data_IF_068089669298
#
_entry.id   IF_068089669298
#
_cell.length_a   1.000
_cell.length_b   1.000
_cell.length_c   1.000
_cell.angle_alpha   90.00
_cell.angle_beta   90.00
_cell.angle_gamma   90.00
#
_symmetry.space_group_name_H-M   'P 1'
#
loop_
_entity.id
_entity.type
_entity.pdbx_description
1 polymer ?
#
# COMPACT_ATOMS: atom_id res chain seq x y z
N UNK A 1 -30.85 70.67 21.02
CA UNK A 1 -31.88 69.93 20.02
C UNK A 1 -31.13 69.03 18.92
N UNK A 2 -31.48 68.01 19.00
CA UNK A 2 -30.16 67.54 17.51
C UNK A 2 -29.23 66.41 18.27
N UNK A 3 -29.60 65.15 17.60
CA UNK A 3 -28.85 64.07 17.58
C UNK A 3 -28.79 64.23 16.14
N UNK A 4 -27.45 63.65 15.36
CA UNK A 4 -26.99 62.50 15.25
C UNK A 4 -25.86 62.75 14.73
N UNK A 5 -25.06 60.86 14.81
CA UNK A 5 -25.36 59.71 15.13
C UNK A 5 -24.63 58.81 14.60
N UNK A 6 -24.14 57.73 15.74
CA UNK A 6 -23.49 56.84 15.46
C UNK A 6 -23.21 56.34 13.91
N UNK A 7 -21.84 56.00 12.93
CA UNK A 7 -21.58 55.08 12.70
C UNK A 7 -20.52 55.78 11.55
N UNK A 8 -19.12 54.91 12.27
CA UNK A 8 -18.03 54.29 10.85
C UNK A 8 -16.89 54.10 11.95
N UNK A 9 -16.64 53.31 12.41
CA UNK A 9 -15.24 52.65 12.52
C UNK A 9 -15.32 50.70 12.56
N UNK A 10 -15.82 50.33 11.04
CA UNK A 10 -15.32 48.95 11.04
C UNK A 10 -14.44 48.87 9.64
N UNK A 11 -12.94 48.47 9.54
CA UNK A 11 -12.57 47.84 8.96
C UNK A 11 -11.14 47.21 9.18
N UNK A 12 -10.36 47.50 10.61
CA UNK A 12 -8.92 47.57 10.57
C UNK A 12 -9.03 46.27 11.54
N UNK A 13 -9.74 45.75 12.13
CA UNK A 13 -10.15 44.54 13.14
C UNK A 13 -10.66 43.32 12.56
N UNK A 14 -11.22 43.03 11.43
CA UNK A 14 -11.59 41.86 10.67
C UNK A 14 -10.82 41.26 9.37
N UNK A 15 -9.61 41.98 9.00
CA UNK A 15 -8.82 41.86 8.29
C UNK A 15 -7.22 40.77 9.17
N UNK A 16 -6.91 41.19 10.29
CA UNK A 16 -6.41 40.90 11.00
C UNK A 16 -6.66 39.12 11.46
N UNK A 17 -8.00 38.94 11.55
CA UNK A 17 -8.71 37.32 11.64
C UNK A 17 -8.71 36.79 10.61
N UNK A 18 -8.72 36.97 9.75
CA UNK A 18 -8.85 36.05 8.28
C UNK A 18 -7.62 35.69 7.91
N UNK A 19 -6.67 36.43 8.27
CA UNK A 19 -5.34 35.87 8.14
C UNK A 19 -4.66 34.90 9.46
N UNK A 20 -5.15 35.09 10.53
CA UNK A 20 -5.01 34.55 11.59
C UNK A 20 -5.11 32.80 11.03
N UNK A 21 -6.50 33.13 10.75
CA UNK A 21 -7.20 32.00 10.85
C UNK A 21 -6.92 30.86 9.44
N UNK A 22 -6.40 31.53 8.14
CA UNK A 22 -5.52 30.15 7.37
C UNK A 22 -4.31 30.09 7.81
N UNK A 23 -3.59 31.12 8.22
CA UNK A 23 -1.83 30.52 8.57
C UNK A 23 -1.86 29.75 9.92
N UNK A 24 -2.21 29.70 10.69
CA UNK A 24 -2.31 29.31 12.03
C UNK A 24 -2.87 28.26 12.11
N UNK A 25 -4.33 27.82 12.01
CA UNK A 25 -5.28 26.75 11.91
C UNK A 25 -4.34 25.56 10.76
N UNK A 26 -4.08 26.02 10.06
CA UNK A 26 -3.32 25.19 8.85
C UNK A 26 -2.18 24.35 9.57
N UNK A 27 -1.46 25.22 10.50
CA UNK A 27 -0.33 24.99 11.01
C UNK A 27 -0.35 23.92 12.27
N UNK A 28 -1.79 23.96 12.88
CA UNK A 28 -2.19 23.65 13.97
C UNK A 28 -2.36 22.19 13.93
N UNK A 29 -1.78 20.71 14.67
CA UNK A 29 -2.53 19.58 14.76
C UNK A 29 -3.82 19.68 15.10
N UNK A 30 -4.50 18.28 15.43
CA UNK A 30 -5.78 18.35 15.60
C UNK A 30 -5.50 18.30 17.39
N UNK A 31 -4.68 18.24 18.28
CA UNK A 31 -4.93 18.36 19.54
C UNK A 31 -4.55 19.68 19.78
N UNK A 32 -3.90 20.76 18.86
CA UNK A 32 -3.43 22.08 19.46
C UNK A 32 -5.35 22.89 18.77
N UNK A 33 -5.76 22.28 17.58
CA UNK A 33 -7.16 22.70 17.12
C UNK A 33 -8.54 22.41 18.83
N UNK A 34 -8.15 20.75 18.85
CA UNK A 34 -9.02 20.35 20.09
C UNK A 34 -8.89 21.28 20.91
N UNK A 35 -7.93 21.52 21.38
CA UNK A 35 -7.45 22.73 22.88
C UNK A 35 -8.05 24.10 22.64
N UNK A 36 -8.42 24.76 20.94
CA UNK A 36 -8.63 25.89 20.91
C UNK A 36 -10.41 26.03 21.38
N UNK A 37 -11.08 24.70 20.89
CA UNK A 37 -12.10 24.40 21.23
C UNK A 37 -12.99 25.32 22.67
N UNK A 38 -11.83 24.60 23.52
CA UNK A 38 -12.24 24.95 25.21
C UNK A 38 -11.46 26.14 25.30
N UNK A 39 -10.63 26.62 25.23
CA UNK A 39 -9.80 28.16 25.77
C UNK A 39 -10.72 29.23 25.70
N UNK A 40 -11.53 29.04 24.94
CA UNK A 40 -13.25 30.59 24.95
C UNK A 40 -13.42 30.59 23.69
N UNK A 41 -14.97 31.60 23.59
CA UNK A 41 -15.56 31.32 22.83
C UNK A 41 -15.24 31.83 21.61
N UNK A 42 -14.10 32.59 21.23
CA UNK A 42 -13.70 33.05 19.62
C UNK A 42 -12.70 31.59 19.19
N UNK A 43 -12.03 31.09 19.92
CA UNK A 43 -11.17 29.65 19.87
C UNK A 43 -12.42 28.63 19.34
N UNK A 44 -13.37 28.24 20.10
CA UNK A 44 -14.62 27.84 19.88
C UNK A 44 -15.21 27.96 17.91
N UNK A 45 -15.62 29.43 18.31
CA UNK A 45 -16.12 29.72 16.84
C UNK A 45 -14.68 29.58 15.65
N UNK A 46 -13.51 29.78 16.05
CA UNK A 46 -12.70 29.78 15.19
C UNK A 46 -12.42 28.12 14.15
N UNK A 47 -12.75 26.71 15.44
CA UNK A 47 -12.70 25.84 15.00
C UNK A 47 -13.89 25.10 14.33
N UNK A 48 -14.99 25.77 14.73
CA UNK A 48 -16.45 25.38 13.93
C UNK A 48 -16.43 25.76 12.74
N UNK A 49 -15.90 26.97 12.75
CA UNK A 49 -15.81 27.80 10.91
C UNK A 49 -14.78 26.85 10.14
N UNK A 50 -13.77 26.19 10.50
CA UNK A 50 -12.80 25.52 10.12
C UNK A 50 -13.37 23.73 9.78
N UNK A 51 -14.37 23.43 10.71
CA UNK A 51 -15.37 22.50 9.71
C UNK A 51 -15.30 21.22 10.91
N UNK A 52 -14.48 21.67 12.28
CA UNK A 52 -14.37 20.09 12.95
C UNK A 52 -15.57 20.30 13.79
N UNK A 53 -16.18 19.14 13.75
CA UNK A 53 -17.51 19.16 14.69
C UNK A 53 -16.96 18.32 15.98
N UNK A 54 -17.87 19.42 17.03
CA UNK A 54 -17.65 18.37 18.49
C UNK A 54 -18.07 16.91 18.67
N UNK A 55 -18.75 16.66 17.99
CA UNK A 55 -19.92 14.93 17.66
C UNK A 55 -17.84 14.37 17.41
N UNK A 56 -17.31 14.61 16.30
CA UNK A 56 -15.68 14.10 16.62
C UNK A 56 -14.97 13.35 17.70
N UNK A 57 -15.32 13.38 18.89
CA UNK A 57 -14.87 13.15 20.41
C UNK A 57 -14.91 11.36 19.97
N UNK A 58 -15.74 10.63 19.48
CA UNK A 58 -15.35 9.48 18.82
C UNK A 58 -14.62 8.76 18.06
N UNK A 59 -13.92 9.82 17.64
CA UNK A 59 -12.53 9.72 16.50
C UNK A 59 -11.36 9.92 16.61
N UNK A 60 -10.83 10.73 17.96
CA UNK A 60 -10.07 11.15 18.38
C UNK A 60 -9.60 9.65 19.22
N UNK A 61 -7.99 9.40 19.11
CA UNK A 61 -6.96 8.45 19.74
C UNK A 61 -6.21 9.10 20.37
N UNK A 62 -6.23 8.38 21.46
CA UNK A 62 -4.99 9.15 22.47
C UNK A 62 -3.25 9.42 22.09
N UNK A 63 -3.29 8.03 20.92
CA UNK A 63 -2.40 7.87 19.93
C UNK A 63 -1.96 8.89 19.24
N UNK A 64 -2.90 9.85 18.84
CA UNK A 64 -3.08 11.73 17.86
C UNK A 64 -2.42 12.57 19.25
N UNK A 65 -2.65 12.19 20.51
CA UNK A 65 -1.94 13.96 21.48
C UNK A 65 -0.52 13.27 22.53
N UNK A 66 0.49 12.32 20.99
CA UNK A 66 1.73 11.67 21.82
C UNK A 66 2.50 13.16 20.68
N UNK A 67 3.08 13.32 22.08
CA UNK A 67 3.86 14.93 21.74
C UNK A 67 4.97 15.79 23.23
N UNK A 68 3.80 15.18 24.13
CA UNK A 68 3.89 16.04 25.55
C UNK A 68 2.82 16.11 26.75
N UNK A 69 3.55 15.59 27.96
CA UNK A 69 2.69 14.89 28.96
C UNK A 69 1.76 15.65 29.16
N UNK A 70 1.71 17.24 28.90
CA UNK A 70 0.19 17.63 29.13
C UNK A 70 -0.52 17.53 27.82
N UNK A 71 -0.23 17.43 26.93
CA UNK A 71 -1.37 17.01 26.18
C UNK A 71 -1.89 15.76 26.08
N UNK A 72 -1.42 14.46 26.44
CA UNK A 72 -1.40 13.23 27.07
C UNK A 72 -2.49 13.47 28.18
N UNK A 73 -2.39 14.15 29.04
CA UNK A 73 -2.42 14.43 30.76
C UNK A 73 -4.59 15.07 30.19
N UNK A 74 -4.23 15.98 29.51
CA UNK A 74 -5.43 16.43 29.15
C UNK A 74 -6.80 15.26 28.33
N UNK A 75 -6.13 14.58 27.15
CA UNK A 75 -6.64 14.01 26.90
C UNK A 75 -7.57 13.06 27.48
N UNK A 76 -6.39 12.32 28.60
CA UNK A 76 -6.70 11.40 29.90
C UNK A 76 -8.30 12.23 30.05
N UNK A 77 -7.79 13.12 30.61
CA UNK A 77 -9.00 14.12 31.65
C UNK A 77 -10.56 13.87 30.86
N UNK A 78 -10.42 14.30 29.67
CA UNK A 78 -11.41 14.42 28.83
C UNK A 78 -11.78 13.16 28.07
N UNK A 79 -11.45 11.75 28.88
CA UNK A 79 -12.44 10.86 28.45
C UNK A 79 -11.92 9.87 27.34
N UNK A 80 -10.52 10.01 26.89
CA UNK A 80 -9.99 8.76 26.23
C UNK A 80 -8.92 7.98 27.27
N UNK A 81 -9.28 6.73 26.25
CA UNK A 81 -8.81 5.65 26.99
C UNK A 81 -7.62 5.22 27.14
N UNK A 82 -6.87 5.33 28.08
CA UNK A 82 -5.20 4.76 28.22
C UNK A 82 -5.07 3.19 27.75
N UNK A 83 -5.07 2.60 26.51
CA UNK A 83 -4.85 1.22 25.73
C UNK A 83 -3.34 0.92 25.88
N UNK A 84 -3.11 -0.02 25.35
CA UNK A 84 -1.42 -0.28 25.32
C UNK A 84 -0.98 0.67 24.03
N UNK A 85 -1.91 1.08 22.97
CA UNK A 85 -1.37 1.47 21.77
C UNK A 85 -0.99 3.26 22.06
N UNK A 86 -1.12 3.56 23.27
CA UNK A 86 -0.51 4.56 23.83
C UNK A 86 0.99 4.66 23.70
N UNK A 87 1.59 3.43 24.77
CA UNK A 87 2.88 3.10 25.07
C UNK A 87 3.66 2.57 23.81
N UNK A 88 2.90 1.86 23.30
CA UNK A 88 3.30 1.63 22.12
C UNK A 88 4.15 2.82 20.98
N UNK A 89 2.62 3.86 20.76
CA UNK A 89 3.25 5.18 19.70
C UNK A 89 4.16 6.36 20.44
N UNK A 90 3.65 6.42 21.68
CA UNK A 90 4.80 7.04 23.17
C UNK A 90 6.44 6.58 22.77
N UNK A 91 6.66 5.23 22.74
CA UNK A 91 7.95 4.63 22.58
C UNK A 91 8.60 4.50 20.78
N UNK A 92 7.54 4.05 19.69
CA UNK A 92 8.06 5.05 18.45
C UNK A 92 8.89 5.82 18.16
N UNK A 93 7.83 7.39 19.25
CA UNK A 93 8.50 8.15 18.98
C UNK A 93 9.74 8.65 19.77
N UNK A 94 10.28 7.43 20.71
CA UNK A 94 11.39 7.99 21.90
C UNK A 94 11.21 8.40 22.74
N UNK A 95 9.95 9.15 22.96
CA UNK A 95 9.54 10.22 24.28
C UNK A 95 9.17 9.57 25.37
N UNK A 96 10.61 8.77 26.46
CA UNK A 96 10.78 8.36 27.08
C UNK A 96 10.12 8.83 28.70
N UNK A 97 9.91 10.54 28.79
CA UNK A 97 9.60 11.19 29.95
C UNK A 97 8.03 11.11 29.58
N UNK A 98 7.17 11.27 27.91
CA UNK A 98 5.93 11.12 28.00
C UNK A 98 5.51 9.16 28.59
N UNK A 99 6.54 8.27 28.15
CA UNK A 99 6.09 7.12 28.36
C UNK A 99 6.07 6.87 30.04
N UNK A 100 7.06 7.48 30.38
CA UNK A 100 7.28 7.21 31.77
C UNK A 100 5.53 7.54 33.01
N UNK A 101 5.27 8.81 32.32
CA UNK A 101 4.25 9.19 32.95
C UNK A 101 2.85 8.69 32.48
N UNK A 102 3.30 7.93 31.23
CA UNK A 102 2.17 7.29 30.80
C UNK A 102 1.85 5.97 31.82
N UNK A 103 2.81 5.21 31.92
CA UNK A 103 2.73 3.88 32.98
C UNK A 103 2.85 4.54 34.45
N UNK A 104 2.90 5.71 34.69
CA UNK A 104 2.46 5.59 36.37
C UNK A 104 1.39 6.44 36.59
N UNK A 105 0.54 6.41 35.27
CA UNK A 105 -0.61 6.84 35.24
C UNK A 105 -1.88 5.39 35.16
N UNK A 106 -0.65 4.28 34.95
CA UNK A 106 -1.71 2.97 34.57
C UNK A 106 -2.06 2.36 33.17
N UNK A 107 -1.68 3.02 32.53
CA UNK A 107 -1.60 2.67 30.60
C UNK A 107 -1.13 1.42 30.31
N UNK A 108 -1.60 0.44 30.40
CA UNK A 108 -0.93 -1.18 29.81
C UNK A 108 0.10 -1.21 28.87
N UNK A 109 1.28 -1.79 29.10
CA UNK A 109 1.96 -2.00 27.92
C UNK A 109 2.63 -3.59 27.64
N UNK A 110 2.94 -3.82 26.39
CA UNK A 110 2.86 -5.04 26.03
C UNK A 110 4.40 -4.97 25.05
N UNK A 111 4.59 -6.17 24.45
CA UNK A 111 5.91 -6.71 23.97
C UNK A 111 5.78 -5.28 22.12
N UNK A 112 4.38 -5.09 22.10
CA UNK A 112 4.53 -3.87 20.77
C UNK A 112 5.16 -2.65 21.45
N UNK A 113 5.49 -2.34 22.75
CA UNK A 113 5.48 -1.19 23.35
C UNK A 113 7.38 -1.14 22.93
N UNK A 114 7.82 -2.37 23.00
CA UNK A 114 9.10 -2.70 23.43
C UNK A 114 9.74 -2.54 21.55
N UNK A 115 8.32 -3.52 20.62
CA UNK A 115 8.99 -3.76 19.16
C UNK A 115 8.67 -2.05 18.85
N UNK A 116 8.22 -1.80 18.99
CA UNK A 116 7.80 0.11 18.51
C UNK A 116 9.23 0.95 18.89
N UNK A 117 9.48 0.66 20.31
CA UNK A 117 10.91 1.69 20.45
C UNK A 117 11.86 0.92 19.99
N UNK A 118 11.64 -0.28 19.34
CA UNK A 118 13.01 -1.09 18.62
C UNK A 118 12.94 -0.80 16.81
N UNK A 119 11.70 -0.32 16.72
CA UNK A 119 10.77 0.03 15.46
C UNK A 119 11.84 1.93 14.89
N UNK A 120 11.89 2.35 15.82
CA UNK A 120 11.69 4.07 16.08
C UNK A 120 13.49 4.20 16.54
N UNK A 121 14.03 3.05 16.86
CA UNK A 121 15.71 2.99 17.21
C UNK A 121 15.74 3.44 18.53
N UNK A 122 14.82 3.47 19.61
CA UNK A 122 15.14 4.42 20.61
C UNK A 122 15.28 3.65 21.70
N UNK A 123 16.84 3.17 21.81
CA UNK A 123 17.40 2.28 22.71
C UNK A 123 17.06 2.64 24.76
N UNK A 124 17.58 3.82 24.88
CA UNK A 124 16.69 4.32 26.10
C UNK A 124 15.51 4.35 26.14
N UNK A 125 14.38 4.37 25.65
CA UNK A 125 13.42 3.99 25.99
C UNK A 125 12.81 2.25 26.05
N UNK A 126 14.02 1.85 25.17
CA UNK A 126 13.90 0.20 25.22
C UNK A 126 14.65 -0.75 26.29
N UNK A 127 15.81 0.27 26.77
CA UNK A 127 15.93 0.05 28.25
C UNK A 127 14.79 0.32 29.38
N UNK A 128 14.83 1.51 29.29
CA UNK A 128 14.34 1.70 30.48
C UNK A 128 12.62 0.58 30.62
N UNK A 129 11.97 0.23 29.46
CA UNK A 129 10.57 -0.49 29.30
C UNK A 129 11.19 -1.85 29.90
N UNK A 130 12.25 -2.43 29.38
CA UNK A 130 12.54 -3.53 30.07
C UNK A 130 13.13 -3.69 31.41
N UNK A 131 13.60 -2.59 31.80
CA UNK A 131 14.31 -2.58 33.25
C UNK A 131 12.45 -2.79 34.43
N UNK A 132 11.83 -2.05 33.78
CA UNK A 132 10.37 -2.02 34.77
C UNK A 132 9.58 -3.27 34.15
N UNK A 133 10.56 -3.85 33.51
CA UNK A 133 9.28 -5.76 33.46
C UNK A 133 8.40 -5.64 32.25
N UNK A 134 8.77 -4.69 31.14
CA UNK A 134 7.52 -4.69 29.95
C UNK A 134 8.19 -6.22 29.63
N UNK A 135 7.68 -6.94 28.91
CA UNK A 135 7.67 -8.04 28.03
C UNK A 135 8.31 -7.69 26.37
N UNK A 136 9.42 -8.37 25.95
CA UNK A 136 9.55 -7.83 24.54
C UNK A 136 9.44 -9.46 23.95
N UNK A 137 9.12 -9.61 22.85
CA UNK A 137 9.09 -10.37 21.77
C UNK A 137 9.83 -10.75 20.39
N UNK A 138 10.12 -11.56 20.07
CA UNK A 138 11.23 -11.87 18.45
C UNK A 138 10.48 -10.31 17.47
N UNK A 139 9.89 -10.19 18.07
CA UNK A 139 9.43 -8.46 16.94
C UNK A 139 9.82 -7.85 17.15
N UNK A 140 11.03 -7.58 18.52
CA UNK A 140 11.86 -6.49 18.57
C UNK A 140 12.97 -6.40 17.79
N UNK A 141 13.97 -8.05 17.65
CA UNK A 141 14.47 -7.95 16.85
C UNK A 141 14.23 -8.03 15.78
N UNK A 142 13.45 -7.77 14.82
CA UNK A 142 12.65 -8.07 13.90
C UNK A 142 12.68 -6.14 13.37
N UNK A 143 12.20 -6.12 14.24
CA UNK A 143 11.73 -4.50 14.27
C UNK A 143 12.88 -3.30 14.00
N UNK A 144 13.64 -3.45 14.89
CA UNK A 144 15.40 -2.92 14.48
C UNK A 144 15.68 -3.85 13.75
N UNK A 145 15.89 -5.17 13.12
CA UNK A 145 16.31 -5.38 11.61
C UNK A 145 15.41 -4.27 10.86
N UNK A 146 14.81 -4.57 10.96
CA UNK A 146 13.77 -3.71 9.41
C UNK A 146 14.01 -2.62 9.39
N UNK A 147 14.32 -2.08 10.29
CA UNK A 147 14.81 -0.28 10.62
C UNK A 147 16.38 0.18 10.47
N UNK A 148 17.00 -0.69 10.60
CA UNK A 148 18.52 -0.49 10.85
C UNK A 148 19.44 -0.32 11.73
N UNK A 149 18.43 -0.33 13.09
CA UNK A 149 18.96 0.16 14.15
C UNK A 149 19.42 -1.04 15.18
N UNK A 150 21.32 -0.89 14.57
CA UNK A 150 22.04 -1.80 15.12
C UNK A 150 22.32 -2.16 16.60
N UNK A 151 22.37 -0.97 17.09
CA UNK A 151 22.23 -0.40 18.64
C UNK A 151 21.31 -1.29 19.62
N UNK A 152 20.32 -1.12 19.08
CA UNK A 152 19.38 -2.05 20.07
C UNK A 152 19.20 -3.37 19.41
N UNK A 153 19.87 -3.70 17.94
CA UNK A 153 19.67 -5.39 18.14
C UNK A 153 20.68 -6.03 18.88
N UNK A 154 22.01 -5.36 19.04
CA UNK A 154 23.50 -5.38 19.92
C UNK A 154 22.51 -5.61 21.41
N UNK A 155 22.08 -4.62 21.44
CA UNK A 155 21.88 -4.25 23.11
C UNK A 155 21.13 -5.58 23.38
N UNK A 156 19.43 -5.53 23.03
CA UNK A 156 18.71 -7.11 22.73
C UNK A 156 19.49 -8.10 23.08
N UNK A 157 20.61 -8.79 21.97
CA UNK A 157 20.89 -9.58 22.06
C UNK A 157 21.83 -9.93 23.55
N UNK A 158 22.47 -8.56 23.62
CA UNK A 158 23.13 -9.13 25.11
C UNK A 158 22.39 -9.39 26.16
N UNK A 159 21.20 -8.67 26.25
CA UNK A 159 20.39 -9.14 27.51
C UNK A 159 19.37 -10.45 27.00
N UNK A 160 20.16 -11.20 26.23
CA UNK A 160 19.37 -12.56 26.21
C UNK A 160 18.16 -12.44 24.99
N UNK A 161 17.75 -11.81 24.25
CA UNK A 161 17.05 -12.16 22.70
C UNK A 161 17.14 -13.07 22.02
N UNK A 162 16.78 -13.62 21.66
CA UNK A 162 16.80 -15.17 20.44
C UNK A 162 16.69 -14.31 19.14
N UNK A 163 17.25 -15.33 18.54
CA UNK A 163 16.88 -14.77 17.45
C UNK A 163 15.61 -14.94 16.49
N UNK A 164 14.96 -14.30 15.63
CA UNK A 164 13.68 -14.36 15.18
C UNK A 164 14.88 -15.02 13.48
N UNK A 165 13.75 -15.53 12.92
CA UNK A 165 14.45 -16.62 11.91
C UNK A 165 13.51 -15.25 10.95
N UNK A 166 13.03 -14.66 10.99
CA UNK A 166 12.57 -13.24 9.82
C UNK A 166 14.01 -12.40 10.05
N UNK A 167 14.85 -12.10 10.79
CA UNK A 167 15.72 -10.85 11.04
C UNK A 167 16.41 -10.40 10.46
N UNK A 168 16.87 -11.47 9.96
CA UNK A 168 18.15 -11.28 8.59
C UNK A 168 17.28 -11.14 7.20
N UNK A 169 15.79 -11.68 6.59
CA UNK A 169 15.22 -11.01 5.93
C UNK A 169 14.46 -9.15 5.67
N UNK A 170 13.96 -9.33 7.03
CA UNK A 170 13.46 -8.07 7.43
C UNK A 170 14.77 -6.88 7.37
N UNK A 171 15.84 -7.36 7.91
CA UNK A 171 17.51 -6.52 7.17
C UNK A 171 17.46 -5.93 5.92
N UNK A 172 17.48 -7.45 5.37
CA UNK A 172 17.41 -7.33 3.89
C UNK A 172 16.37 -6.36 3.46
N UNK A 173 14.88 -6.63 3.43
CA UNK A 173 14.05 -5.55 3.20
C UNK A 173 14.16 -3.96 3.09
N UNK A 174 14.62 -3.81 4.37
CA UNK A 174 14.98 -2.00 4.52
C UNK A 174 15.91 -2.06 4.14
N UNK A 175 17.30 -2.97 3.55
CA UNK A 175 18.31 -2.54 2.54
C UNK A 175 19.60 -2.14 3.66
N UNK A 176 19.74 -2.59 4.80
CA UNK A 176 20.45 -2.45 5.78
C UNK A 176 21.97 -3.48 5.96
N UNK A 177 22.81 -3.15 5.25
CA UNK A 177 24.17 -4.24 4.58
C UNK A 177 24.46 -4.32 5.84
N UNK A 178 24.84 -3.42 6.99
CA UNK A 178 25.72 -3.30 8.00
C UNK A 178 24.94 -4.15 9.34
N UNK A 179 23.12 -4.36 9.37
CA UNK A 179 22.51 -4.99 10.74
C UNK A 179 22.77 -6.33 9.78
N UNK A 180 22.93 -6.46 8.36
CA UNK A 180 22.94 -8.10 7.92
C UNK A 180 24.23 -8.58 8.05
N UNK A 181 25.16 -7.65 7.76
CA UNK A 181 26.70 -8.13 8.26
C UNK A 181 26.87 -8.77 10.00
N UNK A 182 26.48 -7.89 10.73
CA UNK A 182 26.61 -8.12 11.86
C UNK A 182 25.54 -9.35 12.49
N UNK A 183 24.25 -9.37 11.95
CA UNK A 183 23.38 -10.81 12.20
C UNK A 183 24.43 -11.90 11.51
N UNK A 184 25.25 -11.89 10.93
CA UNK A 184 25.59 -13.29 10.04
C UNK A 184 27.17 -13.40 10.40
N UNK A 185 27.95 -12.26 11.68
CA UNK A 185 29.08 -12.40 11.72
C UNK A 185 29.45 -13.49 13.05
N UNK A 186 30.21 -14.44 12.16
CA UNK A 186 30.58 -15.86 13.46
C UNK A 186 31.75 -15.46 14.11
N UNK A 187 32.32 -14.12 14.33
CA UNK A 187 33.03 -13.64 15.31
C UNK A 187 32.98 -12.85 16.17
N UNK A 188 31.51 -12.10 16.25
CA UNK A 188 31.03 -11.96 16.95
C UNK A 188 29.60 -13.00 17.62
N UNK A 189 29.19 -14.41 17.25
CA UNK A 189 27.78 -14.72 17.86
C UNK A 189 28.45 -16.00 17.96
N UNK A 190 29.66 -16.09 17.49
CA UNK A 190 30.23 -17.46 17.68
C UNK A 190 29.79 -18.92 16.02
N UNK A 191 30.94 -19.90 15.54
CA UNK A 191 30.07 -20.72 14.67
C UNK A 191 28.77 -21.62 14.85
N UNK A 192 28.02 -21.18 14.40
CA UNK A 192 26.61 -21.96 14.34
C UNK A 192 25.58 -21.19 15.01
N UNK A 193 25.49 -20.32 15.74
CA UNK A 193 25.13 -19.11 16.56
C UNK A 193 24.69 -18.00 15.54
N UNK A 194 24.91 -18.04 14.68
CA UNK A 194 24.71 -16.48 13.64
C UNK A 194 23.29 -16.83 13.35
N UNK A 195 22.70 -15.62 13.70
CA UNK A 195 20.78 -15.67 12.67
C UNK A 195 20.47 -16.51 11.70
N UNK A 196 19.54 -17.07 11.57
CA UNK A 196 19.48 -18.00 10.44
C UNK A 196 18.69 -17.26 9.08
N UNK A 197 18.82 -17.92 8.17
CA UNK A 197 18.54 -17.23 6.72
C UNK A 197 17.96 -18.14 5.78
N UNK A 198 17.21 -18.07 5.17
CA UNK A 198 17.37 -18.80 3.95
C UNK A 198 16.86 -18.01 2.16
N UNK A 199 16.43 -18.21 1.38
CA UNK A 199 16.24 -18.02 0.31
C UNK A 199 14.81 -16.58 0.77
N UNK A 200 14.52 -16.46 1.50
CA UNK A 200 13.29 -15.23 1.69
C UNK A 200 14.34 -13.78 1.83
N UNK A 201 15.89 -13.84 2.03
CA UNK A 201 16.26 -13.20 2.35
C UNK A 201 16.78 -12.50 1.23
N UNK A 202 16.68 -13.16 0.36
CA UNK A 202 17.63 -12.43 -1.10
C UNK A 202 16.37 -12.04 -2.03
N UNK A 203 15.11 -12.79 -1.79
CA UNK A 203 13.74 -12.14 -2.61
C UNK A 203 13.05 -10.98 -1.81
N UNK A 204 13.66 -10.90 -0.74
CA UNK A 204 13.27 -9.26 0.25
C UNK A 204 13.98 -8.23 -0.44
N UNK A 205 15.57 -8.68 -0.64
CA UNK A 205 16.06 -7.61 -0.90
C UNK A 205 15.91 -7.31 -2.70
N UNK A 206 15.80 -8.09 -2.93
CA UNK A 206 15.17 -8.29 -4.53
C UNK A 206 14.11 -7.55 -4.55
N UNK A 207 12.91 -7.85 -4.18
CA UNK A 207 11.56 -6.92 -3.83
C UNK A 207 11.59 -5.53 -3.57
N UNK A 208 12.56 -5.67 -2.54
CA UNK A 208 13.09 -3.84 -2.16
C UNK A 208 14.05 -3.17 -3.04
N UNK A 209 14.63 -4.08 -3.38
CA UNK A 209 15.58 -2.93 -4.93
C UNK A 209 17.23 -3.23 -4.28
N UNK A 210 17.01 -3.73 -3.34
CA UNK A 210 18.44 -3.40 -2.75
C UNK A 210 19.97 -4.48 -3.30
N UNK A 211 19.95 -3.58 -4.06
CA UNK A 211 20.98 -4.47 -4.80
C UNK A 211 22.42 -5.26 -4.21
N UNK A 212 22.84 -3.98 -3.40
CA UNK A 212 24.12 -4.42 -2.44
C UNK A 212 24.35 -5.64 -1.37
N UNK A 213 22.95 -5.24 -0.78
CA UNK A 213 22.51 -6.51 -0.11
C UNK A 213 22.05 -7.20 -0.67
N UNK A 214 21.45 -7.56 -1.65
CA UNK A 214 21.37 -8.95 -2.65
C UNK A 214 22.41 -9.80 -2.98
N UNK A 215 23.31 -9.02 -3.19
CA UNK A 215 24.61 -9.35 -3.87
C UNK A 215 25.54 -9.49 -2.46
N UNK A 216 25.96 -9.18 -1.74
CA UNK A 216 26.67 -9.52 -0.14
C UNK A 216 26.33 -10.30 0.42
N UNK A 217 24.89 -10.90 0.25
CA UNK A 217 23.91 -12.06 0.47
C UNK A 217 24.28 -13.50 -0.16
N UNK A 218 23.93 -13.56 -1.60
CA UNK A 218 24.00 -14.40 -2.38
C UNK A 218 25.64 -14.48 -2.38
N UNK A 219 26.69 -13.56 -2.73
CA UNK A 219 28.02 -14.21 -3.58
C UNK A 219 28.87 -14.27 -1.96
N UNK A 220 28.80 -13.32 -1.14
CA UNK A 220 29.78 -13.26 0.14
C UNK A 220 28.96 -14.35 1.13
N UNK A 221 27.60 -13.76 1.81
CA UNK A 221 27.37 -14.88 3.07
C UNK A 221 27.48 -15.57 2.88
N UNK A 222 26.72 -16.14 1.70
CA UNK A 222 26.32 -17.88 1.62
C UNK A 222 24.38 -18.05 1.51
N UNK A 223 23.87 -17.06 1.55
CA UNK A 223 22.38 -17.06 1.48
C UNK A 223 22.06 -17.89 -0.11
N UNK A 224 21.50 -18.99 0.19
CA UNK A 224 20.61 -19.22 -0.80
C UNK A 224 19.62 -18.70 -1.89
N UNK A 225 19.27 -18.31 -3.10
CA UNK A 225 18.61 -17.62 -3.86
C UNK A 225 17.72 -18.74 -4.08
N UNK A 226 16.49 -18.01 -4.71
CA UNK A 226 15.44 -18.64 -5.72
C UNK A 226 15.45 -17.76 -6.32
N UNK A 227 16.11 -17.82 -7.61
CA UNK A 227 16.57 -17.07 -8.89
C UNK A 227 14.94 -16.63 -9.56
N UNK A 228 14.01 -17.76 -9.63
CA UNK A 228 12.15 -17.81 -10.08
C UNK A 228 12.03 -16.44 -8.73
N UNK A 229 11.68 -16.75 -8.26
CA UNK A 229 10.74 -15.79 -7.03
C UNK A 229 11.64 -14.39 -7.07
N UNK A 230 12.93 -14.48 -6.67
CA UNK A 230 14.00 -13.06 -7.03
C UNK A 230 13.54 -12.16 -7.99
N UNK A 231 13.47 -12.80 -9.47
CA UNK A 231 13.04 -12.14 -10.49
C UNK A 231 11.90 -11.74 -10.56
N UNK A 232 11.10 -12.79 -10.10
CA UNK A 232 9.51 -12.32 -10.22
C UNK A 232 9.03 -11.32 -9.05
N UNK A 233 9.33 -11.09 -8.01
CA UNK A 233 9.53 -10.15 -7.15
C UNK A 233 10.05 -8.63 -7.80
N UNK A 234 11.14 -8.66 -7.92
CA UNK A 234 11.78 -7.59 -9.05
C UNK A 234 11.34 -6.92 -10.01
N UNK A 235 10.26 -7.82 -10.73
CA UNK A 235 9.68 -7.18 -11.61
C UNK A 235 8.29 -6.77 -11.41
N UNK A 236 7.77 -7.63 -10.33
CA UNK A 236 6.46 -7.06 -10.01
C UNK A 236 6.56 -5.18 -9.21
N UNK A 237 7.62 -5.00 -8.60
CA UNK A 237 8.16 -3.85 -7.93
C UNK A 237 8.62 -3.02 -8.90
N UNK A 238 8.82 -3.49 -10.10
CA UNK A 238 9.62 -2.20 -11.04
C UNK A 238 11.57 -2.27 -10.71
N UNK A 239 12.26 -3.17 -9.65
CA UNK A 239 13.51 -3.23 -9.60
C UNK A 239 14.35 -3.77 -10.67
N UNK A 240 14.18 -3.04 -11.68
CA UNK A 240 15.12 -3.10 -12.90
C UNK A 240 16.63 -3.27 -12.36
N UNK A 241 17.43 -2.32 -11.77
CA UNK A 241 18.62 -2.65 -11.27
C UNK A 241 18.67 -3.97 -10.10
N UNK A 242 18.11 -4.68 -10.25
CA UNK A 242 18.01 -5.78 -9.45
C UNK A 242 17.99 -7.09 -10.35
N UNK A 243 17.25 -6.56 -11.53
CA UNK A 243 16.79 -8.01 -12.59
C UNK A 243 18.37 -7.48 -13.54
N UNK A 244 19.24 -6.27 -13.80
CA UNK A 244 20.44 -5.87 -14.30
C UNK A 244 21.06 -6.99 -13.65
N UNK A 245 21.64 -6.75 -12.41
CA UNK A 245 22.25 -7.70 -11.95
C UNK A 245 22.04 -9.24 -11.44
N UNK A 246 21.00 -9.41 -11.51
CA UNK A 246 20.59 -10.94 -11.79
C UNK A 246 21.10 -11.88 -12.80
N UNK A 247 20.67 -10.67 -14.15
CA UNK A 247 20.83 -11.20 -15.22
C UNK A 247 22.55 -11.48 -15.43
N UNK A 248 22.96 -10.65 -14.87
CA UNK A 248 24.67 -10.33 -14.93
C UNK A 248 25.12 -11.68 -14.58
N UNK A 249 24.35 -12.39 -13.40
CA UNK A 249 25.08 -13.32 -12.36
C UNK A 249 24.88 -14.29 -13.33
N UNK A 250 23.50 -14.43 -13.41
CA UNK A 250 23.06 -15.80 -14.59
C UNK A 250 21.84 -15.65 -15.51
N UNK A 251 22.11 -15.34 -16.62
CA UNK A 251 20.60 -15.24 -17.55
C UNK A 251 19.53 -16.25 -17.52
N UNK A 252 20.01 -17.67 -16.95
CA UNK A 252 19.03 -18.68 -16.94
C UNK A 252 18.04 -18.62 -15.43
N UNK A 253 18.25 -17.62 -14.96
CA UNK A 253 17.75 -17.05 -13.34
C UNK A 253 15.99 -16.60 -14.29
N UNK A 254 15.98 -16.30 -15.31
CA UNK A 254 14.84 -15.66 -15.83
C UNK A 254 14.48 -16.56 -16.68
N UNK A 255 14.56 -18.18 -16.98
CA UNK A 255 13.65 -19.27 -17.24
C UNK A 255 12.49 -18.54 -17.08
N UNK A 256 11.36 -19.43 -18.22
CA UNK A 256 10.01 -18.96 -18.44
C UNK A 256 10.43 -17.31 -18.91
N UNK A 257 10.77 -16.74 -19.84
CA UNK A 257 10.84 -15.03 -20.10
C UNK A 257 9.61 -15.10 -20.98
N UNK A 258 8.78 -15.73 -20.86
CA UNK A 258 7.15 -15.14 -21.51
C UNK A 258 6.93 -14.73 -20.12
N UNK A 259 6.94 -15.69 -19.38
CA UNK A 259 6.17 -14.91 -17.59
C UNK A 259 6.36 -13.68 -17.16
N UNK A 260 7.87 -13.47 -17.35
CA UNK A 260 8.53 -12.51 -17.15
C UNK A 260 7.91 -10.74 -17.64
N UNK A 261 7.67 -11.39 -19.07
CA UNK A 261 7.48 -10.39 -19.74
C UNK A 261 5.96 -9.87 -19.36
N UNK A 262 5.06 -11.31 -19.44
CA UNK A 262 3.71 -10.94 -19.09
C UNK A 262 3.58 -10.21 -17.99
N UNK A 263 4.40 -10.47 -16.72
CA UNK A 263 4.03 -10.07 -15.82
C UNK A 263 4.62 -8.48 -15.48
N UNK A 264 6.18 -8.08 -16.33
CA UNK A 264 6.36 -6.87 -16.59
C UNK A 264 5.17 -5.62 -17.06
N UNK A 265 4.12 -6.32 -18.16
CA UNK A 265 3.30 -5.64 -18.87
C UNK A 265 2.49 -5.62 -18.19
N UNK A 266 1.87 -6.69 -17.14
CA UNK A 266 0.46 -6.38 -16.15
C UNK A 266 0.66 -5.85 -15.05
N UNK A 267 1.81 -5.80 -14.54
CA UNK A 267 2.47 -4.69 -13.65
C UNK A 267 2.55 -3.17 -14.29
N UNK A 268 2.59 -3.09 -15.50
CA UNK A 268 3.15 -1.37 -15.94
C UNK A 268 4.44 -1.19 -16.04
N UNK A 269 5.46 -2.41 -16.28
CA UNK A 269 7.11 -1.50 -16.04
C UNK A 269 7.73 -1.90 -17.07
N UNK A 270 7.22 -0.34 -17.87
CA UNK A 270 7.69 -0.48 -19.04
C UNK A 270 9.15 -0.77 -19.45
N UNK A 271 10.02 0.13 -18.82
CA UNK A 271 11.03 0.38 -18.16
C UNK A 271 12.53 -0.85 -18.26
N UNK A 272 11.27 -2.20 -17.34
CA UNK A 272 11.83 -3.99 -18.00
C UNK A 272 11.43 -4.41 -18.93
N UNK A 273 10.05 -4.30 -19.67
CA UNK A 273 10.25 -4.70 -21.16
C UNK A 273 10.90 -4.18 -21.75
N UNK A 274 11.52 -2.55 -21.77
CA UNK A 274 12.41 -2.36 -22.73
C UNK A 274 13.64 -2.56 -22.67
N UNK A 275 14.31 -3.02 -21.50
CA UNK A 275 15.79 -3.68 -21.15
C UNK A 275 15.67 -4.89 -21.54
N UNK A 276 14.81 -6.14 -21.30
CA UNK A 276 14.95 -7.12 -21.55
C UNK A 276 14.46 -7.23 -23.04
N UNK A 277 14.30 -6.50 -24.17
CA UNK A 277 13.96 -5.91 -25.38
C UNK A 277 15.33 -5.82 -25.85
N UNK A 278 15.81 -4.82 -25.25
CA UNK A 278 17.40 -4.20 -25.37
C UNK A 278 18.28 -5.62 -25.13
N UNK A 279 18.57 -6.54 -24.22
CA UNK A 279 19.46 -7.38 -23.89
C UNK A 279 18.88 -8.67 -24.97
N UNK A 280 18.52 -8.57 -26.06
CA UNK A 280 17.42 -9.78 -26.45
C UNK A 280 16.64 -10.71 -25.33
N UNK A 281 16.57 -11.13 -24.68
CA UNK A 281 15.34 -11.62 -23.64
C UNK A 281 14.18 -11.49 -24.03
N UNK A 282 13.77 -12.14 -25.13
CA UNK A 282 12.24 -12.79 -25.37
C UNK A 282 11.92 -14.05 -25.46
N UNK A 283 10.62 -13.88 -25.95
CA UNK A 283 10.01 -15.15 -26.22
C UNK A 283 10.38 -15.47 -27.30
N UNK A 284 10.17 -17.13 -27.52
CA UNK A 284 10.53 -17.87 -28.88
C UNK A 284 9.18 -17.62 -28.98
N UNK A 285 7.98 -17.74 -28.66
CA UNK A 285 6.98 -17.05 -29.55
C UNK A 285 5.78 -16.15 -28.56
N UNK A 286 5.17 -15.30 -29.22
CA UNK A 286 4.12 -14.62 -28.71
C UNK A 286 3.18 -14.69 -28.61
N UNK A 287 3.13 -15.71 -28.36
CA UNK A 287 1.39 -16.53 -28.01
C UNK A 287 0.97 -16.25 -27.00
N UNK A 288 -0.81 -16.84 -26.70
CA UNK A 288 -1.72 -16.17 -25.31
C UNK A 288 -0.76 -16.22 -24.61
N UNK A 289 -0.01 -17.31 -24.23
CA UNK A 289 0.92 -17.05 -22.89
C UNK A 289 1.94 -15.90 -22.59
N UNK A 290 1.63 -15.26 -23.16
CA UNK A 290 2.87 -13.90 -23.53
C UNK A 290 1.88 -12.73 -22.88
N UNK A 291 0.76 -13.04 -23.38
CA UNK A 291 -0.41 -11.94 -23.65
C UNK A 291 -0.37 -10.89 -22.59
N UNK A 292 0.73 -9.53 -22.69
CA UNK A 292 0.35 -8.52 -22.23
C UNK A 292 -0.45 -8.21 -22.26
N UNK A 293 -1.36 -8.18 -20.77
CA UNK A 293 -2.58 -7.60 -20.69
C UNK A 293 -2.83 -6.28 -20.07
N UNK A 294 -3.42 -5.10 -20.73
CA UNK A 294 -3.98 -4.09 -19.88
C UNK A 294 -4.46 -4.18 -18.32
N UNK A 295 -4.95 -5.73 -18.37
CA UNK A 295 -6.47 -5.70 -17.31
C UNK A 295 -6.17 -5.88 -15.88
N UNK A 296 -4.56 -6.27 -15.52
CA UNK A 296 -4.70 -6.79 -13.91
C UNK A 296 -3.68 -5.88 -12.97
N UNK A 297 -3.94 -4.42 -13.41
CA UNK A 297 -3.63 -3.48 -12.68
C UNK A 297 -4.08 -2.22 -13.33
N UNK A 298 -5.25 -1.43 -12.79
CA UNK A 298 -6.02 -0.60 -12.72
C UNK A 298 -6.05 0.92 -13.32
N UNK A 299 -4.08 0.92 -13.68
CA UNK A 299 -3.59 1.67 -14.12
C UNK A 299 -3.13 1.70 -15.51
N UNK A 300 -3.15 3.06 -16.18
CA UNK A 300 -2.62 3.85 -17.38
C UNK A 300 -1.40 2.95 -18.04
N UNK A 301 -0.45 2.33 -17.04
CA UNK A 301 0.87 1.77 -17.35
C UNK A 301 1.19 0.39 -18.09
N UNK A 302 0.10 -0.18 -17.86
CA UNK A 302 0.27 -1.15 -18.39
C UNK A 302 -0.63 -1.08 -19.70
N UNK A 303 -1.46 -0.63 -20.02
CA UNK A 303 -1.87 0.38 -21.38
C UNK A 303 -0.44 0.18 -22.06
N UNK A 304 0.50 1.42 -21.80
CA UNK A 304 1.51 2.03 -22.30
C UNK A 304 2.33 0.63 -22.42
N UNK A 305 2.34 0.00 -21.50
CA UNK A 305 3.31 -1.36 -21.59
C UNK A 305 2.86 -2.03 -23.28
N UNK A 306 1.76 -2.07 -23.35
CA UNK A 306 1.08 -2.84 -24.39
C UNK A 306 1.30 -2.22 -25.80
N UNK A 307 1.11 -1.18 -25.47
CA UNK A 307 1.10 -0.04 -26.94
C UNK A 307 2.52 -0.15 -27.21
N UNK A 308 3.41 -0.13 -26.73
CA UNK A 308 5.18 -0.25 -26.83
C UNK A 308 5.70 -1.71 -27.44
N UNK A 309 4.82 -2.57 -26.45
CA UNK A 309 5.69 -4.13 -27.26
C UNK A 309 4.52 -4.38 -28.51
N UNK A 310 3.53 -3.62 -29.13
CA UNK A 310 2.83 -4.03 -30.34
C UNK A 310 3.70 -3.15 -31.13
N UNK A 311 4.03 -1.37 -31.16
CA UNK A 311 4.23 -0.35 -31.89
C UNK A 311 6.06 -1.26 -32.19
N UNK A 312 6.45 -1.12 -31.07
CA UNK A 312 8.02 -1.46 -30.84
C UNK A 312 8.50 -2.74 -31.06
N UNK A 313 8.21 -3.62 -30.21
CA UNK A 313 8.48 -5.34 -30.11
C UNK A 313 7.60 -6.55 -30.96
N UNK A 314 6.68 -5.73 -31.91
CA UNK A 314 5.51 -6.32 -32.96
C UNK A 314 5.03 -7.98 -31.99
N UNK A 315 4.16 -7.64 -31.13
CA UNK A 315 3.87 -8.40 -30.14
C UNK A 315 2.34 -8.41 -30.38
N UNK A 316 1.80 -9.55 -30.89
CA UNK A 316 0.89 -9.84 -31.77
C UNK A 316 -0.42 -9.02 -30.65
N UNK A 317 -1.36 -8.72 -31.21
CA UNK A 317 -2.60 -8.22 -30.24
C UNK A 317 -3.83 -9.60 -30.54
N UNK A 318 -4.09 -9.75 -29.14
CA UNK A 318 -5.13 -11.07 -29.14
C UNK A 318 -7.05 -10.40 -28.78
N UNK A 319 -7.44 -11.12 -28.93
CA UNK A 319 -8.94 -10.58 -28.01
C UNK A 319 -8.77 -10.96 -26.59
N UNK A 320 -7.79 -11.69 -26.04
CA UNK A 320 -7.22 -11.82 -24.62
C UNK A 320 -6.95 -10.49 -24.32
N UNK A 321 -6.39 -9.42 -24.75
CA UNK A 321 -5.98 -8.43 -24.78
C UNK A 321 -7.32 -6.97 -24.65
N UNK A 322 -8.48 -7.56 -25.52
CA UNK A 322 -9.54 -6.25 -25.12
C UNK A 322 -10.72 -7.12 -23.71
N UNK A 323 -10.49 -8.59 -23.43
CA UNK A 323 -10.90 -9.00 -22.58
C UNK A 323 -10.32 -8.26 -21.24
N UNK A 324 -9.02 -8.24 -20.98
CA UNK A 324 -8.05 -7.37 -20.14
C UNK A 324 -8.72 -6.48 -19.87
N UNK A 325 -8.57 -5.59 -21.08
CA UNK A 325 -9.15 -4.13 -20.97
C UNK A 325 -10.11 -3.51 -20.38
N UNK A 326 -11.46 -4.46 -20.60
CA UNK A 326 -12.46 -4.80 -20.04
C UNK A 326 -12.69 -5.24 -18.45
N UNK A 327 -11.83 -6.15 -18.17
CA UNK A 327 -11.91 -6.21 -16.29
C UNK A 327 -11.33 -4.80 -15.80
N UNK A 328 -10.52 -4.46 -16.58
CA UNK A 328 -9.78 -3.06 -16.02
C UNK A 328 -10.30 -1.42 -16.28
N UNK A 329 -11.60 -2.04 -17.11
CA UNK A 329 -12.32 -1.10 -17.39
C UNK A 329 -11.67 0.51 -18.23
N UNK A 330 -10.40 -0.34 -19.03
CA UNK A 330 -9.80 0.56 -19.79
C UNK A 330 -10.49 1.28 -20.89
N UNK A 331 -11.02 2.19 -21.10
CA UNK A 331 -12.22 2.62 -22.43
C UNK A 331 -11.12 2.92 -23.32
N UNK A 332 -10.11 3.62 -23.34
CA UNK A 332 -8.89 4.18 -24.37
C UNK A 332 -8.19 3.00 -24.47
N UNK A 333 -8.28 1.80 -23.87
CA UNK A 333 -7.09 0.91 -24.58
C UNK A 333 -8.31 -0.54 -25.46
N UNK A 334 -9.43 -0.01 -24.95
CA UNK A 334 -10.59 -1.08 -25.50
C UNK A 334 -10.72 -0.09 -26.98
N UNK A 335 -10.94 0.94 -27.34
CA UNK A 335 -11.33 1.96 -28.54
C UNK A 335 -9.74 1.45 -29.38
N UNK A 336 -8.65 1.50 -28.69
CA UNK A 336 -7.43 1.45 -29.42
C UNK A 336 -6.99 0.00 -29.70
N UNK A 337 -7.08 -0.94 -29.14
CA UNK A 337 -7.69 -2.47 -29.78
C UNK A 337 -8.79 -2.61 -30.74
N UNK A 338 -10.01 -1.80 -31.10
CA UNK A 338 -10.94 -2.19 -31.80
C UNK A 338 -11.04 -1.19 -33.09
N UNK A 339 -9.97 -0.32 -33.14
CA UNK A 339 -9.21 0.82 -34.11
C UNK A 339 -8.03 0.00 -34.95
N UNK A 340 -7.56 -1.40 -34.14
CA UNK A 340 -6.97 -2.57 -35.10
C UNK A 340 -7.80 -3.67 -34.99
N UNK A 341 -8.78 -3.52 -35.54
CA UNK A 341 -9.74 -4.40 -35.37
C UNK A 341 -9.72 -5.86 -35.00
N UNK A 342 -9.63 -5.77 -33.21
CA UNK A 342 -8.70 -7.07 -32.52
C UNK A 342 -10.05 -7.30 -32.01
N UNK A 343 -10.29 -8.90 -32.54
CA UNK A 343 -12.20 -9.69 -32.77
C UNK A 343 -12.18 -9.24 -30.97
N UNK A 344 -13.35 -9.38 -30.32
CA UNK A 344 -13.84 -9.22 -29.00
C UNK A 344 -13.97 -10.94 -28.55
N UNK A 345 -13.82 -10.75 -27.34
CA UNK A 345 -13.30 -12.02 -26.54
C UNK A 345 -14.17 -12.36 -26.07
N UNK A 346 -14.57 -13.49 -26.59
CA UNK A 346 -15.58 -14.67 -25.23
C UNK A 346 -15.88 -13.85 -23.70
N UNK A 347 -16.97 -13.63 -23.19
CA UNK A 347 -17.25 -13.12 -21.47
C UNK A 347 -16.89 -11.51 -21.43
N UNK A 348 -16.69 -11.00 -22.66
CA UNK A 348 -16.38 -9.26 -22.62
C UNK A 348 -17.64 -8.57 -21.91
N UNK A 349 -18.36 -8.72 -22.69
CA UNK A 349 -19.86 -8.43 -21.97
C UNK A 349 -20.21 -8.45 -20.73
N UNK A 350 -20.25 -10.13 -20.27
CA UNK A 350 -20.62 -10.47 -19.24
C UNK A 350 -19.44 -10.12 -18.40
N UNK A 351 -18.08 -9.51 -18.03
CA UNK A 351 -16.96 -9.09 -17.54
C UNK A 351 -17.63 -7.66 -17.11
N UNK A 352 -17.89 -6.90 -17.70
CA UNK A 352 -18.29 -5.07 -18.25
C UNK A 352 -19.21 -5.43 -16.91
N UNK A 353 -20.53 -5.85 -17.06
CA UNK A 353 -21.85 -5.98 -16.37
C UNK A 353 -21.54 -6.84 -14.61
N UNK A 354 -20.49 -7.75 -14.72
CA UNK A 354 -19.91 -8.38 -13.58
C UNK A 354 -19.40 -7.29 -12.75
N UNK A 355 -17.98 -6.36 -13.39
CA UNK A 355 -17.29 -5.45 -12.61
C UNK A 355 -18.24 -3.89 -12.65
N UNK A 356 -19.36 -3.78 -12.99
CA UNK A 356 -19.96 -2.30 -12.90
C UNK A 356 -20.05 -1.54 -13.50
N UNK A 357 -19.09 -1.25 -15.04
CA UNK A 357 -18.13 -0.70 -16.01
C UNK A 357 -19.80 -0.47 -16.98
N UNK A 358 -20.79 0.31 -16.10
CA UNK A 358 -21.90 0.48 -17.48
C UNK A 358 -21.75 1.29 -18.30
N UNK A 359 -21.54 2.27 -18.28
CA UNK A 359 -20.74 3.22 -19.85
C UNK A 359 -19.81 2.29 -20.72
N UNK A 360 -18.80 1.51 -19.98
CA UNK A 360 -18.30 0.21 -21.34
C UNK A 360 -19.01 -0.59 -21.47
N UNK A 361 -19.65 -1.19 -21.14
CA UNK A 361 -20.74 -1.79 -21.63
C UNK A 361 -21.61 -1.68 -22.75
N UNK A 362 -22.31 -0.30 -22.46
CA UNK A 362 -22.86 0.52 -23.56
C UNK A 362 -22.06 0.61 -24.93
N UNK A 363 -21.18 1.20 -24.29
CA UNK A 363 -20.26 1.50 -25.96
C UNK A 363 -19.66 -0.07 -26.55
N UNK A 364 -19.14 -0.98 -25.47
CA UNK A 364 -18.86 -2.15 -26.37
C UNK A 364 -19.91 -2.81 -26.94
N UNK A 365 -21.32 -2.58 -26.52
CA UNK A 365 -22.45 -3.05 -27.46
C UNK A 365 -22.70 -2.76 -28.83
N UNK A 366 -22.34 -1.08 -28.30
CA UNK A 366 -22.81 -0.14 -29.48
C UNK A 366 -21.46 -0.27 -30.91
N UNK A 367 -20.60 -0.85 -30.25
CA UNK A 367 -19.07 -1.49 -31.17
C UNK A 367 -19.21 -3.09 -31.45
N UNK A 368 -20.29 -3.74 -31.65
CA UNK A 368 -20.48 -4.84 -32.35
C UNK A 368 -19.96 -5.82 -30.90
N UNK A 369 -19.82 -5.57 -29.77
CA UNK A 369 -19.89 -6.76 -28.51
C UNK A 369 -20.97 -7.68 -28.37
N UNK A 370 -21.46 -9.09 -28.59
CA UNK A 370 -22.51 -9.87 -28.74
C UNK A 370 -22.51 -10.24 -27.57
N UNK A 371 -24.10 -10.50 -27.32
CA UNK A 371 -24.46 -11.33 -26.17
C UNK A 371 -24.17 -12.90 -25.98
N UNK A 372 -23.77 -13.46 -25.13
CA UNK A 372 -22.94 -15.31 -25.49
C UNK A 372 -24.55 -15.76 -24.94
N UNK A 373 -25.25 -16.66 -26.14
CA UNK A 373 -26.31 -17.30 -25.56
C UNK A 373 -26.17 -18.36 -24.83
N UNK A 374 -25.17 -18.52 -24.31
CA UNK A 374 -24.91 -20.03 -23.60
C UNK A 374 -24.61 -19.99 -22.01
N UNK A 375 -23.60 -18.63 -21.65
CA UNK A 375 -23.04 -18.53 -20.35
C UNK A 375 -23.03 -17.09 -19.96
N UNK A 376 -24.49 -16.66 -19.98
CA UNK A 376 -24.45 -15.12 -19.63
C UNK A 376 -25.31 -15.35 -18.07
N UNK A 377 -24.68 -15.68 -17.04
CA UNK A 377 -25.36 -15.75 -15.66
C UNK A 377 -25.37 -13.97 -14.88
N UNK A 378 -25.47 -13.21 -16.01
CA UNK A 378 -25.41 -11.74 -15.45
C UNK A 378 -25.98 -11.62 -14.26
N UNK A 379 -27.14 -11.61 -14.42
CA UNK A 379 -27.98 -11.85 -13.00
C UNK A 379 -27.91 -11.82 -11.57
N UNK A 380 -26.96 -12.97 -11.44
CA UNK A 380 -26.49 -13.64 -10.48
C UNK A 380 -25.48 -12.65 -9.83
N UNK A 381 -24.96 -12.33 -11.18
CA UNK A 381 -23.51 -11.12 -10.49
C UNK A 381 -23.75 -9.81 -10.45
N UNK A 382 -25.12 -9.26 -11.11
CA UNK A 382 -24.75 -8.15 -10.64
C UNK A 382 -25.79 -7.45 -9.62
N UNK A 383 -25.70 -8.58 -8.57
CA UNK A 383 -26.77 -7.63 -7.93
C UNK A 383 -25.91 -6.57 -6.90
N UNK A 384 -27.27 -5.44 -6.92
CA UNK A 384 -26.90 -3.90 -6.06
C UNK A 384 -26.60 -2.77 -7.31
N UNK A 385 -26.44 -3.77 -8.71
CA UNK A 385 -26.04 -2.60 -9.77
C UNK A 385 -27.64 -2.36 -10.73
N UNK A 386 -28.29 -1.80 -9.92
CA UNK A 386 -29.82 -1.63 -10.34
C UNK A 386 -29.82 -0.80 -12.17
N UNK A 387 -28.76 0.08 -11.85
CA UNK A 387 -28.51 0.86 -13.50
C UNK A 387 -28.32 -0.43 -14.60
N UNK A 388 -27.19 -0.98 -14.31
CA UNK A 388 -26.77 -1.94 -15.01
C UNK A 388 -27.80 -3.40 -15.35
N UNK A 389 -29.03 -3.33 -14.82
CA UNK A 389 -30.14 -4.31 -14.08
C UNK A 389 -30.81 -3.65 -15.75
N UNK A 390 -30.91 -2.59 -15.34
CA UNK A 390 -31.85 -1.95 -16.27
C UNK A 390 -31.67 -2.17 -17.89
N UNK A 391 -30.23 -1.64 -17.73
CA UNK A 391 -29.63 -2.01 -19.42
C UNK A 391 -29.86 -2.56 -19.60
N UNK A 392 -29.52 -4.34 -18.90
CA UNK A 392 -29.35 -5.53 -19.36
C UNK A 392 -31.22 -6.13 -19.64
N UNK A 393 -31.72 -5.78 -19.29
CA UNK A 393 -32.80 -6.07 -19.55
C UNK A 393 -33.81 -5.19 -20.45
N UNK A 394 -33.57 -4.25 -20.95
CA UNK A 394 -33.99 -2.83 -22.04
C UNK A 394 -33.03 -3.82 -22.99
N UNK A 395 -32.16 -4.16 -23.13
CA UNK A 395 -31.13 -4.55 -24.57
C UNK A 395 -32.02 -5.75 -24.59
N UNK A 396 -32.57 -6.47 -24.35
CA UNK A 396 -32.98 -7.56 -24.17
C UNK A 396 -31.77 -8.87 -23.72
N UNK A 397 -31.01 -8.87 -23.07
CA UNK A 397 -30.00 -9.94 -22.80
C UNK A 397 -30.64 -10.73 -22.36
N UNK A 398 -30.07 -12.49 -22.82
CA UNK A 398 -30.50 -13.62 -22.51
C UNK A 398 -30.62 -14.11 -20.90
N UNK A 399 -31.97 -14.30 -20.69
CA UNK A 399 -31.90 -14.53 -18.57
C UNK A 399 -32.32 -13.39 -18.35
N UNK A 400 -32.50 -12.29 -18.82
CA UNK A 400 -32.73 -10.92 -18.46
C UNK A 400 -33.92 -10.89 -17.80
N UNK A 401 -35.48 -11.85 -18.56
CA UNK A 401 -36.45 -11.54 -18.12
C UNK A 401 -37.06 -11.95 -16.79
N UNK A 402 -38.11 -11.15 -16.03
CA UNK A 402 -39.10 -11.93 -14.77
C UNK A 402 -39.47 -13.15 -15.24
N UNK A 403 -39.52 -13.46 -16.16
CA UNK A 403 -40.22 -15.12 -16.37
C UNK A 403 -39.18 -15.86 -16.21
N UNK A 404 -38.44 -15.79 -16.16
CA UNK A 404 -36.96 -16.97 -16.08
C UNK A 404 -37.28 -17.45 -14.52
N UNK A 405 -37.22 -18.77 -14.48
CA UNK A 405 -37.84 -19.30 -12.88
C UNK A 405 -36.34 -19.00 -11.99
N UNK A 406 -35.34 -19.16 -13.00
CA UNK A 406 -33.85 -18.47 -11.51
C UNK A 406 -33.77 -17.49 -11.30
N UNK A 407 -34.90 -16.31 -11.41
CA UNK A 407 -34.40 -14.79 -11.31
C UNK A 407 -35.70 -14.37 -10.92
N UNK A 408 -36.61 -15.23 -10.33
CA UNK A 408 -38.32 -15.21 -9.94
C UNK A 408 -38.15 -13.85 -8.41
N UNK A 409 -36.77 -14.03 -7.95
CA UNK A 409 -36.26 -13.46 -6.44
C UNK A 409 -35.45 -11.95 -6.57
N UNK A 410 -35.37 -11.88 -7.95
CA UNK A 410 -34.36 -10.41 -8.34
C UNK A 410 -35.40 -9.56 -8.37
N UNK A 411 -34.91 -8.57 -7.18
CA UNK A 411 -35.80 -7.25 -7.21
C UNK A 411 -34.99 -6.24 -8.04
N UNK A 412 -35.37 -5.74 -9.57
CA UNK A 412 -35.00 -5.40 -10.71
C UNK A 412 -35.18 -3.34 -10.78
N UNK A 413 -35.87 -3.30 -9.26
CA UNK A 413 -36.62 -1.63 -9.21
C UNK A 413 -35.73 -0.87 -8.60
N UNK A 414 -34.61 -1.27 -7.18
CA UNK A 414 -33.41 -0.65 -6.78
C UNK A 414 -32.31 -0.18 -7.66
#
# INVERSE_FOLDING_TARGET
MGVPGEDSAPALFEFGTAFLKQEVLGRLDLADRASLLETCRSGRDLVKDAGLDPSTSGRLQLKDFVGSVERLAWARDHGCPMDTTVCATVALHGQLDVLQWAVEQGSPWDALTTAAAAEGGHLEVLKWAREKGCPWLCWTIESAAEHGHLEVLMWARERGCEWSPLACSLAARGGHLQVLRWLRDESVHGKGSVCPWNAWTTEEASKAGHVEVLRWAYQIGGCSINATRCVKRAVENGRLEVLKYLWEQNPDFFDGIADVWRMAGVCGQIEVLRWLFAVGARPADFSDEVNITAGWGRHKSGFECLRWAYDVAHVPLTSDNIWDAAVGGMLEAMQWLREREVDWADGTTTELAKSGHLELLIWARQNGASWEEETFPCVKYTRGLGRIRRYLRDEGCPGSSSEDPDNADVDWMD
#
